data_IF_277898744161
#
_entry.id   IF_277898744161
#
_cell.length_a   1.000
_cell.length_b   1.000
_cell.length_c   1.000
_cell.angle_alpha   90.00
_cell.angle_beta   90.00
_cell.angle_gamma   90.00
#
_symmetry.space_group_name_H-M   'P 1'
#
loop_
_entity.id
_entity.type
_entity.pdbx_description
1 polymer ?
#
# COMPACT_ATOMS: atom_id res chain seq x y z
N UNK A 1 -23.47 3.50 10.22
CA UNK A 1 -22.50 3.59 9.02
C UNK A 1 -22.37 5.00 8.53
N UNK A 2 -21.06 4.74 7.71
CA UNK A 2 -20.22 6.40 7.36
C UNK A 2 -19.89 6.02 6.04
N UNK A 3 -20.22 6.87 5.22
CA UNK A 3 -19.78 7.11 3.66
C UNK A 3 -18.41 7.87 3.56
N UNK A 4 -17.58 7.33 2.89
CA UNK A 4 -16.17 8.17 2.94
C UNK A 4 -15.98 8.47 1.29
N UNK A 5 -15.65 9.64 0.91
CA UNK A 5 -15.20 9.67 -0.71
C UNK A 5 -13.09 10.01 -0.21
N UNK A 6 -12.76 8.92 -0.94
CA UNK A 6 -11.44 9.13 -1.38
C UNK A 6 -11.23 10.50 -2.44
N UNK A 7 -10.39 11.44 -2.18
CA UNK A 7 -10.37 12.83 -2.86
C UNK A 7 -8.79 12.98 -2.50
N UNK A 8 -7.85 13.45 -4.01
CA UNK A 8 -6.30 13.56 -3.67
C UNK A 8 -6.45 14.45 -2.99
N UNK A 9 -7.30 15.14 -2.66
CA UNK A 9 -7.05 16.48 -2.05
C UNK A 9 -6.44 16.04 -0.30
N UNK A 10 -7.01 14.60 0.07
CA UNK A 10 -7.22 14.32 1.25
C UNK A 10 -5.44 13.20 1.26
N UNK A 11 -4.79 13.50 -0.05
CA UNK A 11 -3.37 13.19 0.10
C UNK A 11 -2.28 13.91 0.65
N UNK A 12 -1.74 13.87 1.73
CA UNK A 12 -0.56 14.02 2.56
C UNK A 12 0.55 13.22 2.45
N UNK A 13 1.80 14.01 2.25
CA UNK A 13 3.13 13.87 2.40
C UNK A 13 3.56 12.67 3.87
N UNK A 14 4.11 11.34 3.22
CA UNK A 14 4.68 10.76 4.66
C UNK A 14 5.93 10.77 4.77
N UNK A 15 6.09 11.10 6.26
CA UNK A 15 7.39 10.54 6.27
C UNK A 15 7.84 9.39 6.94
N UNK A 16 6.96 8.50 6.76
CA UNK A 16 7.27 7.22 7.71
C UNK A 16 8.80 6.22 6.77
N UNK A 17 9.17 6.06 7.68
CA UNK A 17 10.50 5.23 7.58
C UNK A 17 10.62 4.24 6.61
N UNK A 18 9.40 3.51 6.55
CA UNK A 18 9.05 1.86 5.92
C UNK A 18 9.54 2.67 3.93
N UNK A 19 8.78 4.20 3.79
CA UNK A 19 8.98 4.24 1.98
C UNK A 19 10.25 4.78 1.74
N UNK A 20 10.56 4.44 0.78
CA UNK A 20 11.72 4.89 -0.34
C UNK A 20 11.46 5.92 -1.03
N UNK A 21 11.64 7.13 -1.43
CA UNK A 21 11.02 8.00 -2.25
C UNK A 21 10.15 8.74 -1.84
N UNK A 22 8.92 9.62 -2.52
CA UNK A 22 8.10 10.71 -2.56
C UNK A 22 6.88 9.53 -2.50
N UNK A 23 6.09 9.46 -1.24
CA UNK A 23 4.57 8.61 -1.27
C UNK A 23 4.27 9.93 -0.45
N UNK A 24 3.02 9.87 -0.78
CA UNK A 24 1.62 10.27 -0.23
C UNK A 24 0.55 9.24 0.27
N UNK A 25 0.41 9.35 1.20
CA UNK A 25 -0.68 8.75 2.19
C UNK A 25 -2.15 9.26 3.01
N UNK A 26 -3.52 8.73 2.79
CA UNK A 26 -4.63 9.06 3.36
C UNK A 26 -5.12 8.07 4.34
N UNK A 27 -5.63 8.27 5.03
CA UNK A 27 -6.27 6.92 5.83
C UNK A 27 -7.64 7.24 5.23
N UNK A 28 -8.53 6.20 4.75
CA UNK A 28 -9.70 6.21 4.82
C UNK A 28 -10.88 6.08 5.59
N UNK A 29 -10.33 4.65 6.25
CA UNK A 29 -11.19 3.75 7.19
C UNK A 29 -10.26 3.58 8.29
N UNK A 30 -10.70 3.81 9.35
CA UNK A 30 -9.84 3.47 10.64
C UNK A 30 -11.07 3.40 11.79
N UNK A 31 -10.28 2.85 12.87
CA UNK A 31 -11.28 2.90 14.44
C UNK A 31 -12.45 1.84 14.36
N UNK A 32 -12.71 0.36 13.05
CA UNK A 32 -13.77 -0.25 12.95
C UNK A 32 -13.08 -1.49 14.02
N UNK A 33 -13.55 -2.33 14.01
CA UNK A 33 -13.48 -3.53 14.75
C UNK A 33 -12.65 -4.08 14.02
N UNK A 34 -12.40 -4.89 12.89
CA UNK A 34 -11.81 -5.76 11.74
C UNK A 34 -10.94 -4.97 11.01
N UNK A 35 -11.46 -4.26 10.26
CA UNK A 35 -10.68 -3.68 9.06
C UNK A 35 -10.22 -2.60 9.03
N UNK A 36 -8.94 -1.79 8.11
CA UNK A 36 -8.58 -0.65 8.35
C UNK A 36 -8.21 -0.51 6.54
N UNK A 37 -8.89 0.89 6.41
CA UNK A 37 -8.64 1.32 4.51
C UNK A 37 -7.80 2.49 4.42
N UNK A 38 -6.82 2.14 3.77
CA UNK A 38 -5.60 3.69 3.48
C UNK A 38 -5.21 3.72 2.24
N UNK A 39 -5.56 4.66 2.04
CA UNK A 39 -5.13 4.80 0.58
C UNK A 39 -3.23 5.12 0.14
N UNK A 40 -2.42 4.87 -0.45
CA UNK A 40 -1.12 5.15 -0.92
C UNK A 40 -0.59 5.34 -2.04
N UNK A 41 -0.45 6.70 -3.08
CA UNK A 41 0.19 7.18 -3.69
C UNK A 41 1.52 7.19 -3.40
N UNK A 42 2.83 6.21 -5.03
CA UNK A 42 3.77 6.35 -4.57
C UNK A 42 4.43 7.34 -6.04
N UNK A 43 4.69 8.06 -6.27
CA UNK A 43 5.50 9.15 -7.12
C UNK A 43 6.46 8.77 -7.60
N UNK A 44 7.36 8.53 -9.12
CA UNK A 44 8.28 8.34 -9.34
C UNK A 44 8.78 7.09 -9.32
N UNK A 45 8.47 6.35 -9.07
CA UNK A 45 9.33 5.19 -8.78
C UNK A 45 9.58 4.94 -7.33
N UNK A 46 9.31 5.32 -6.36
CA UNK A 46 8.71 5.00 -5.13
C UNK A 46 8.35 4.00 -4.88
N UNK A 47 8.98 3.52 -3.50
CA UNK A 47 8.19 2.47 -2.84
C UNK A 47 8.69 2.11 -1.48
N UNK A 48 8.07 1.09 -0.89
CA UNK A 48 8.23 0.29 0.55
C UNK A 48 9.05 -0.44 0.43
N UNK A 49 10.30 -0.43 1.40
CA UNK A 49 11.04 -1.77 2.02
C UNK A 49 10.19 -2.78 2.46
N UNK A 50 11.24 -3.85 1.92
CA UNK A 50 10.66 -5.46 2.28
C UNK A 50 9.93 -5.19 3.98
N UNK A 51 8.73 -6.08 4.12
CA UNK A 51 8.13 -5.72 5.66
C UNK A 51 7.19 -7.01 5.74
N UNK A 52 6.50 -6.95 6.84
CA UNK A 52 5.69 -7.66 6.95
C UNK A 52 4.29 -7.12 7.74
N UNK A 53 3.36 -7.83 7.88
CA UNK A 53 2.35 -7.55 8.61
C UNK A 53 1.58 -8.39 9.40
N UNK A 54 0.56 -8.40 10.37
CA UNK A 54 0.83 -9.33 11.31
C UNK A 54 -0.67 -10.22 11.04
N UNK A 55 -1.12 -9.49 10.03
CA UNK A 55 -2.66 -9.15 9.19
C UNK A 55 -2.87 -9.75 7.79
N UNK A 56 -3.35 -10.50 7.43
CA UNK A 56 -3.30 -10.53 5.60
C UNK A 56 -3.51 -8.89 5.75
N UNK A 57 -3.25 -8.39 4.33
CA UNK A 57 -3.67 -7.81 3.63
C UNK A 57 -4.31 -7.98 1.67
N UNK A 58 -4.66 -6.66 2.12
CA UNK A 58 -5.28 -6.99 -0.21
C UNK A 58 -4.85 -5.08 -0.64
N UNK A 59 -4.68 -5.28 -1.34
CA UNK A 59 -3.77 -4.13 -2.48
C UNK A 59 -4.86 -3.70 -3.80
N UNK A 60 -5.85 -3.32 -3.68
CA UNK A 60 -6.18 -2.79 -5.11
C UNK A 60 -5.74 -1.47 -5.97
N UNK A 61 -5.42 -2.12 -6.93
CA UNK A 61 -4.58 -0.71 -7.61
C UNK A 61 -5.39 0.29 -8.22
N UNK A 62 -5.43 1.41 -8.09
CA UNK A 62 -6.33 2.15 -8.96
C UNK A 62 -5.77 3.13 -10.20
N UNK A 63 -4.56 3.29 -9.99
CA UNK A 63 -3.80 4.30 -10.81
C UNK A 63 -2.56 3.56 -11.20
N UNK A 64 -2.13 4.25 -12.23
CA UNK A 64 -0.42 4.25 -13.33
C UNK A 64 -0.14 2.16 -12.84
N UNK A 65 1.09 2.37 -12.82
CA UNK A 65 1.53 1.73 -13.40
C UNK A 65 2.85 0.95 -12.02
N UNK A 66 2.72 0.02 -11.25
CA UNK A 66 3.35 -0.70 -10.27
C UNK A 66 4.20 -2.22 -9.90
N UNK A 67 5.06 -2.40 -9.40
CA UNK A 67 5.19 -3.29 -9.03
C UNK A 67 5.21 -4.53 -7.65
N UNK A 68 4.92 -5.40 -7.80
CA UNK A 68 4.03 -5.93 -5.74
C UNK A 68 5.25 -7.06 -6.01
N UNK A 69 6.69 -7.17 -5.26
CA UNK A 69 7.32 -8.28 -4.85
C UNK A 69 7.79 -9.22 -3.92
N UNK A 70 7.34 -10.36 -3.69
CA UNK A 70 7.78 -11.14 -2.73
C UNK A 70 9.11 -12.39 -3.15
N UNK A 71 9.76 -13.02 -2.23
CA UNK A 71 10.55 -13.97 -1.75
C UNK A 71 11.33 -13.91 -3.72
N UNK A 72 11.64 -12.71 -4.28
CA UNK A 72 12.58 -12.67 -5.29
C UNK A 72 11.21 -12.77 -6.87
N UNK A 73 10.15 -13.20 -6.63
CA UNK A 73 8.84 -12.96 -7.66
C UNK A 73 8.54 -11.31 -7.69
N UNK A 74 8.59 -10.82 -8.51
CA UNK A 74 8.11 -9.45 -8.99
C UNK A 74 7.30 -9.62 -10.09
N UNK A 75 6.04 -9.46 -10.03
CA UNK A 75 5.13 -8.87 -10.67
C UNK A 75 4.49 -7.42 -11.14
N UNK A 76 4.14 -6.62 -12.34
CA UNK A 76 3.73 -5.46 -12.57
C UNK A 76 2.08 -5.54 -12.56
N UNK A 77 1.21 -4.56 -11.99
CA UNK A 77 -0.10 -4.84 -11.62
C UNK A 77 -0.14 -2.84 -12.42
N UNK A 78 -1.03 -3.15 -12.49
CA UNK A 78 -2.26 -2.27 -13.21
C UNK A 78 -3.34 -1.84 -12.57
N UNK A 79 -4.04 -0.83 -12.99
CA UNK A 79 -5.25 -0.73 -12.36
C UNK A 79 -6.33 -1.62 -12.45
N UNK A 80 -7.20 -2.46 -11.19
CA UNK A 80 -8.05 -3.33 -11.57
C UNK A 80 -7.51 -5.00 -10.58
N UNK A 81 -6.23 -4.80 -10.81
CA UNK A 81 -5.18 -5.45 -10.60
C UNK A 81 -5.39 -5.59 -9.26
N UNK A 82 -5.74 -7.12 -8.16
CA UNK A 82 -5.76 -7.34 -6.44
C UNK A 82 -4.57 -7.99 -6.48
N UNK A 83 -3.99 -7.44 -5.24
CA UNK A 83 -2.65 -8.52 -4.66
C UNK A 83 -3.19 -9.14 -3.00
N UNK A 84 -3.31 -10.33 -2.76
CA UNK A 84 -3.44 -10.62 -1.77
C UNK A 84 -2.19 -11.14 -0.77
N UNK A 85 -2.11 -10.48 -0.36
CA UNK A 85 -0.69 -11.07 0.68
C UNK A 85 -0.81 -11.39 2.43
N UNK A 86 -0.71 -12.84 2.38
CA UNK A 86 -1.03 -13.32 3.89
C UNK A 86 -0.28 -13.16 4.75
N UNK A 87 -0.55 -13.07 6.11
CA UNK A 87 -0.29 -12.18 7.09
C UNK A 87 1.35 -12.87 7.56
N UNK A 88 2.39 -12.35 7.24
CA UNK A 88 4.10 -13.15 7.42
C UNK A 88 4.75 -13.10 6.42
N UNK A 89 4.35 -12.71 5.66
CA UNK A 89 5.04 -12.86 3.91
C UNK A 89 6.30 -11.60 4.00
N UNK A 90 6.95 -11.69 3.77
CA UNK A 90 7.61 -10.41 3.31
C UNK A 90 7.63 -10.16 2.01
N UNK A 91 7.27 -8.60 2.00
CA UNK A 91 6.90 -8.41 0.75
C UNK A 91 7.31 -6.79 0.69
N UNK A 92 7.21 -6.23 -0.87
CA UNK A 92 7.44 -4.78 -0.99
C UNK A 92 6.45 -4.48 -2.13
N UNK A 93 5.72 -2.87 -1.88
CA UNK A 93 5.35 -2.87 -3.56
C UNK A 93 5.68 -1.36 -3.78
N UNK A 94 5.42 -0.61 -4.87
CA UNK A 94 5.34 0.78 -5.37
C UNK A 94 5.03 0.79 -6.62
N UNK A 95 5.65 1.98 -7.33
CA UNK A 95 5.41 2.50 -8.43
C UNK A 95 6.50 1.91 -9.38
N UNK A 96 6.41 1.55 -10.38
CA UNK A 96 7.55 0.94 -11.08
C UNK A 96 8.47 2.56 -12.11
N UNK A 97 9.40 2.29 -11.98
CA UNK A 97 10.33 2.91 -12.51
C UNK A 97 9.67 4.16 -13.80
N UNK A 98 10.16 5.06 -13.56
CA UNK A 98 9.19 6.31 -14.47
C UNK A 98 7.68 6.76 -14.06
N UNK A 99 7.26 5.96 -13.44
CA UNK A 99 5.86 6.00 -13.05
C UNK A 99 5.24 6.08 -11.66
N UNK A 100 4.20 6.87 -11.71
CA UNK A 100 3.42 6.80 -10.46
C UNK A 100 2.31 5.77 -10.29
N UNK A 101 1.76 5.03 -9.00
CA UNK A 101 1.23 3.97 -8.69
C UNK A 101 0.03 4.30 -7.25
N UNK A 102 -1.07 4.28 -7.47
CA UNK A 102 -1.90 4.40 -6.50
C UNK A 102 -2.68 3.33 -6.14
N UNK A 103 -2.60 3.20 -4.77
CA UNK A 103 -3.33 1.33 -4.55
C UNK A 103 -4.67 1.77 -2.80
N UNK A 104 -5.45 1.33 -3.02
CA UNK A 104 -5.75 0.86 -1.87
C UNK A 104 -5.35 -0.34 -0.89
N UNK A 105 -5.08 -0.62 0.52
CA UNK A 105 -4.23 -0.99 1.15
C UNK A 105 -5.41 -1.69 2.13
N UNK A 106 -5.74 -2.61 2.00
CA UNK A 106 -6.58 -3.20 2.94
C UNK A 106 -6.19 -4.19 3.95
N UNK A 107 -6.09 -3.66 5.57
CA UNK A 107 -5.36 -4.27 6.65
C UNK A 107 -6.35 -4.77 7.42
N UNK A 108 -6.27 -5.71 8.19
CA UNK A 108 -7.07 -5.79 9.86
C UNK A 108 -6.31 -4.61 10.61
N UNK A 109 -7.56 -3.98 11.47
CA UNK A 109 -7.87 -2.37 12.56
C UNK A 109 -6.49 -2.59 13.21
N UNK A 110 -5.92 -4.05 13.06
CA UNK A 110 -4.78 -4.38 14.68
C UNK A 110 -3.38 -4.50 13.96
N UNK A 111 -3.16 -4.53 12.59
CA UNK A 111 -2.55 -5.20 11.97
C UNK A 111 -0.79 -4.16 12.24
N UNK A 112 0.19 -5.05 12.70
CA UNK A 112 1.50 -4.33 12.77
C UNK A 112 2.58 -4.74 11.58
N UNK A 113 3.23 -3.53 11.69
CA UNK A 113 4.50 -3.95 10.70
C UNK A 113 5.49 -4.10 10.73
N UNK A 114 6.29 -4.52 10.62
CA UNK A 114 7.94 -4.80 10.81
C UNK A 114 8.82 -4.98 9.58
N UNK A 115 10.00 -3.76 9.53
CA UNK A 115 10.13 -3.56 8.30
C UNK A 115 11.54 -4.48 8.56
N UNK A 116 11.97 -5.44 7.18
CA UNK A 116 12.77 -6.82 7.08
C UNK A 116 14.24 -5.65 6.42
N UNK A 117 15.30 -6.06 7.41
CA UNK A 117 16.45 -5.96 6.88
C UNK A 117 16.88 -4.57 6.91
#
# INVERSE_FOLDING_TARGET
MRIVRIEQAGRRASAESIFVGPVDTQTVVDGGKDLRLIEVHFKSGARNKPHTHTTDQILVVTEGTGIVGAGGDEREVRPGDVAFIPAGEVHWHGAKEGHDMTHLAINGGTSQTTIEG
#
